data_IF_463167701651
#
_entry.id   IF_463167701651
#
_cell.length_a   1.000
_cell.length_b   1.000
_cell.length_c   1.000
_cell.angle_alpha   90.00
_cell.angle_beta   90.00
_cell.angle_gamma   90.00
#
_symmetry.space_group_name_H-M   'P 1'
#
loop_
_entity.id
_entity.type
_entity.pdbx_description
1 polymer ?
#
# COMPACT_ATOMS: atom_id res chain seq x y z
N UNK A 1 -50.31 27.11 39.24
CA UNK A 1 -49.08 26.52 38.98
C UNK A 1 -48.35 27.83 38.57
N UNK A 2 -47.26 27.94 38.91
CA UNK A 2 -46.29 28.98 39.10
C UNK A 2 -45.27 28.70 38.05
N UNK A 3 -45.07 29.30 36.64
CA UNK A 3 -44.65 28.96 35.56
C UNK A 3 -43.07 29.03 36.12
N UNK A 4 -42.14 28.26 36.67
CA UNK A 4 -40.40 28.75 36.74
C UNK A 4 -40.23 28.73 35.15
N UNK A 5 -38.96 29.56 35.76
CA UNK A 5 -38.10 29.20 33.57
C UNK A 5 -37.11 28.14 33.78
N UNK A 6 -37.52 27.88 32.43
CA UNK A 6 -36.43 26.43 32.11
C UNK A 6 -37.34 24.90 32.77
N UNK A 7 -38.47 24.91 32.85
CA UNK A 7 -39.15 23.79 33.64
C UNK A 7 -40.31 23.09 32.37
N UNK A 8 -40.59 23.49 31.49
CA UNK A 8 -41.22 22.90 30.17
C UNK A 8 -40.61 21.56 29.46
N UNK A 9 -39.38 21.21 29.67
CA UNK A 9 -39.00 19.74 29.57
C UNK A 9 -39.53 18.93 30.52
N UNK A 10 -39.40 19.73 32.08
CA UNK A 10 -40.29 18.44 32.99
C UNK A 10 -41.56 18.53 32.92
N UNK A 11 -42.19 19.60 32.29
CA UNK A 11 -43.58 19.17 31.82
C UNK A 11 -44.14 18.62 30.98
N UNK A 12 -43.13 18.61 29.88
CA UNK A 12 -43.49 17.78 29.17
C UNK A 12 -43.35 16.03 29.39
N UNK A 13 -42.43 15.86 29.88
CA UNK A 13 -42.34 14.88 30.46
C UNK A 13 -43.51 14.04 31.38
N UNK A 14 -43.87 14.93 32.04
CA UNK A 14 -45.66 14.55 32.91
C UNK A 14 -46.71 13.96 32.15
N UNK A 15 -46.18 15.02 30.52
CA UNK A 15 -47.38 14.52 29.66
C UNK A 15 -47.25 13.35 28.90
N UNK A 16 -46.08 12.93 28.68
CA UNK A 16 -45.36 11.60 27.94
C UNK A 16 -45.73 10.29 28.90
N UNK A 17 -45.41 10.77 30.17
CA UNK A 17 -45.61 9.48 31.34
C UNK A 17 -47.00 9.26 31.76
N UNK A 18 -47.77 10.51 32.02
CA UNK A 18 -49.29 10.04 32.02
C UNK A 18 -49.98 9.66 30.77
N UNK A 19 -49.66 9.75 29.47
CA UNK A 19 -50.26 9.65 28.44
C UNK A 19 -51.61 11.13 27.77
N UNK A 20 -51.99 11.66 29.29
CA UNK A 20 -53.27 12.73 28.64
C UNK A 20 -52.69 13.59 27.94
N UNK A 21 -53.92 13.27 27.13
CA UNK A 21 -54.16 14.34 25.85
C UNK A 21 -53.50 13.68 24.58
N UNK A 22 -53.06 12.66 24.15
CA UNK A 22 -52.41 12.09 23.42
C UNK A 22 -53.21 11.53 22.54
N UNK A 23 -52.87 12.08 20.89
CA UNK A 23 -53.68 12.12 20.14
C UNK A 23 -53.46 10.94 18.77
N UNK A 24 -52.13 10.00 19.19
CA UNK A 24 -51.65 8.80 18.86
C UNK A 24 -51.12 8.08 19.38
N UNK A 25 -51.27 6.72 19.18
CA UNK A 25 -50.10 5.18 19.41
C UNK A 25 -49.47 4.75 18.80
N UNK A 26 -48.63 3.87 19.69
CA UNK A 26 -47.34 3.26 18.24
C UNK A 26 -47.20 1.77 19.08
N UNK A 27 -48.10 0.78 18.27
CA UNK A 27 -47.55 -0.76 18.58
C UNK A 27 -46.02 -0.93 17.74
N UNK A 28 -45.65 -1.04 19.38
CA UNK A 28 -43.74 -1.21 19.15
C UNK A 28 -43.54 -2.78 18.79
N UNK A 29 -42.16 -3.06 18.48
CA UNK A 29 -41.83 -4.58 18.23
C UNK A 29 -42.12 -5.24 19.33
N UNK A 30 -41.92 -5.35 20.68
CA UNK A 30 -42.35 -5.87 21.55
C UNK A 30 -44.08 -6.47 21.95
N UNK A 31 -44.96 -5.73 21.35
CA UNK A 31 -46.39 -5.52 21.10
C UNK A 31 -47.00 -4.61 22.05
N UNK A 32 -46.16 -3.85 23.07
CA UNK A 32 -46.45 -2.63 23.81
C UNK A 32 -46.95 -1.83 22.97
N UNK A 33 -47.98 -0.84 23.42
CA UNK A 33 -48.44 0.22 22.93
C UNK A 33 -48.05 1.70 23.75
N UNK A 34 -47.44 2.52 22.87
CA UNK A 34 -46.67 3.81 23.57
C UNK A 34 -47.63 5.32 22.58
N UNK A 35 -48.13 5.62 23.73
CA UNK A 35 -49.24 6.88 23.63
C UNK A 35 -48.67 8.11 23.52
N UNK A 36 -48.83 8.89 22.68
CA UNK A 36 -48.08 10.17 22.36
C UNK A 36 -49.14 11.86 21.40
N UNK A 37 -48.35 12.82 21.46
CA UNK A 37 -49.04 13.96 20.94
C UNK A 37 -48.10 14.25 19.65
N UNK A 38 -49.04 14.07 18.70
CA UNK A 38 -48.57 14.59 17.03
C UNK A 38 -48.25 15.89 17.36
N UNK A 39 -48.34 16.94 18.25
CA UNK A 39 -48.44 18.66 17.91
C UNK A 39 -46.77 18.36 18.32
N UNK A 40 -46.55 17.80 19.58
CA UNK A 40 -44.59 18.07 19.91
C UNK A 40 -44.06 16.99 18.95
N UNK A 41 -44.15 16.14 18.70
CA UNK A 41 -43.23 15.23 17.40
C UNK A 41 -43.35 15.88 16.08
N UNK A 42 -44.70 16.17 15.66
CA UNK A 42 -44.30 17.23 14.62
C UNK A 42 -43.33 18.70 14.58
N UNK A 43 -43.77 19.15 15.60
CA UNK A 43 -42.66 20.70 16.06
C UNK A 43 -41.03 20.18 16.60
N UNK A 44 -41.13 18.97 16.66
CA UNK A 44 -39.23 18.58 17.45
C UNK A 44 -38.95 17.53 16.53
N UNK A 45 -39.43 16.91 15.67
CA UNK A 45 -39.32 15.90 14.33
C UNK A 45 -39.72 15.98 13.50
N UNK A 46 -38.92 16.43 12.15
CA UNK A 46 -39.01 16.27 11.10
C UNK A 46 -40.00 15.10 9.90
N UNK A 47 -39.23 14.10 10.36
CA UNK A 47 -40.28 12.40 9.96
C UNK A 47 -41.27 12.99 10.77
N UNK A 48 -41.52 13.00 11.41
CA UNK A 48 -43.16 13.45 12.19
C UNK A 48 -43.71 14.27 11.77
N UNK A 49 -42.97 15.66 11.46
CA UNK A 49 -44.14 16.85 10.69
C UNK A 49 -44.45 16.46 9.00
N UNK A 50 -43.11 15.98 8.48
CA UNK A 50 -43.29 15.20 7.10
C UNK A 50 -44.72 14.06 7.39
N UNK A 51 -44.35 13.03 8.08
CA UNK A 51 -45.55 11.62 8.19
C UNK A 51 -46.79 12.07 8.70
N UNK A 52 -46.95 13.21 9.51
CA UNK A 52 -48.21 13.62 10.16
C UNK A 52 -49.15 14.68 8.83
N UNK A 53 -47.91 15.46 8.10
CA UNK A 53 -48.35 16.48 7.20
C UNK A 53 -49.08 15.91 6.24
N UNK A 54 -47.78 15.01 5.29
CA UNK A 54 -48.03 14.77 4.05
C UNK A 54 -48.86 13.45 3.43
N UNK A 55 -49.52 12.89 4.73
CA UNK A 55 -50.56 11.97 4.58
C UNK A 55 -49.46 10.33 4.18
N UNK A 56 -47.90 10.11 4.24
CA UNK A 56 -47.32 9.10 3.98
C UNK A 56 -47.37 8.12 5.06
N UNK A 57 -48.08 8.73 5.84
CA UNK A 57 -48.53 7.40 7.16
C UNK A 57 -50.12 6.86 6.95
N UNK A 58 -50.60 7.95 6.60
CA UNK A 58 -52.00 8.55 6.39
C UNK A 58 -52.85 8.48 5.45
N UNK A 59 -53.36 8.23 4.85
CA UNK A 59 -55.24 8.53 4.60
C UNK A 59 -56.03 8.88 5.49
N UNK A 60 -56.45 10.29 5.98
CA UNK A 60 -57.06 11.04 6.74
C UNK A 60 -58.39 10.68 7.54
N UNK A 61 -59.14 10.07 8.47
CA UNK A 61 -59.69 10.54 9.09
C UNK A 61 -60.08 11.16 10.61
N UNK A 62 -60.35 12.12 11.04
CA UNK A 62 -59.80 13.14 12.34
C UNK A 62 -60.33 12.51 13.54
N UNK A 63 -61.14 11.39 14.11
CA UNK A 63 -62.17 11.31 14.77
C UNK A 63 -61.51 10.06 15.78
N UNK A 64 -60.20 9.48 15.42
CA UNK A 64 -60.00 8.22 15.87
C UNK A 64 -58.20 8.02 15.96
N UNK A 65 -58.41 7.50 17.49
CA UNK A 65 -56.81 7.80 17.72
C UNK A 65 -55.69 6.44 17.19
N UNK A 66 -55.67 6.74 16.04
CA UNK A 66 -54.54 5.97 15.40
C UNK A 66 -53.16 4.98 16.06
N UNK A 67 -53.20 3.53 15.47
CA UNK A 67 -52.49 2.88 15.79
C UNK A 67 -51.37 2.68 15.06
N UNK A 68 -50.33 3.48 15.19
CA UNK A 68 -49.20 2.97 13.85
C UNK A 68 -47.91 2.25 14.19
N UNK A 69 -47.73 1.45 13.15
CA UNK A 69 -46.86 -0.13 13.87
C UNK A 69 -45.18 0.76 13.73
N UNK A 70 -44.52 0.05 14.55
CA UNK A 70 -43.03 0.56 14.60
C UNK A 70 -42.33 -0.75 14.78
N UNK A 71 -42.23 -1.31 13.56
CA UNK A 71 -41.26 -2.19 13.76
C UNK A 71 -39.92 -2.30 13.09
N UNK A 72 -39.46 -1.06 12.77
CA UNK A 72 -37.48 -1.00 12.55
C UNK A 72 -36.69 -0.77 13.15
N UNK A 73 -37.24 -0.32 14.68
CA UNK A 73 -36.44 -0.29 15.92
C UNK A 73 -37.02 -0.64 16.93
N UNK A 74 -36.20 -1.05 18.05
CA UNK A 74 -36.41 -2.01 19.38
C UNK A 74 -37.23 -0.73 20.17
N UNK A 75 -38.51 -1.81 21.41
CA UNK A 75 -38.88 -0.77 21.46
C UNK A 75 -38.61 0.28 22.98
N UNK A 76 -36.99 -0.20 23.45
CA UNK A 76 -36.84 0.89 24.08
C UNK A 76 -35.56 1.65 23.65
N UNK A 77 -35.32 2.06 22.23
CA UNK A 77 -34.67 2.58 21.50
C UNK A 77 -35.59 3.39 20.93
N UNK A 78 -37.07 2.91 20.59
CA UNK A 78 -38.16 3.81 20.25
C UNK A 78 -38.68 4.35 21.83
N UNK A 79 -38.45 4.41 22.99
CA UNK A 79 -39.09 5.09 24.41
C UNK A 79 -37.50 6.23 24.17
N UNK A 80 -36.59 5.73 23.89
CA UNK A 80 -35.40 6.79 24.39
C UNK A 80 -35.74 7.82 23.38
N UNK A 81 -35.80 7.99 21.78
CA UNK A 81 -35.93 8.70 20.91
C UNK A 81 -37.36 9.31 21.37
N UNK A 82 -38.66 8.91 21.91
CA UNK A 82 -39.62 10.22 22.41
C UNK A 82 -38.90 10.87 23.58
N UNK A 83 -38.26 9.83 25.03
CA UNK A 83 -37.90 10.84 25.91
C UNK A 83 -37.19 12.03 25.28
N UNK A 84 -36.20 12.29 24.32
CA UNK A 84 -35.10 13.38 23.62
C UNK A 84 -35.92 14.32 22.88
N UNK A 85 -36.95 13.87 22.37
CA UNK A 85 -38.14 14.62 21.21
C UNK A 85 -39.07 15.20 22.64
N UNK A 86 -39.40 14.97 23.70
CA UNK A 86 -40.07 15.55 24.78
C UNK A 86 -39.24 16.77 25.31
N UNK A 87 -37.86 16.03 25.67
CA UNK A 87 -37.21 16.70 27.04
C UNK A 87 -35.76 17.35 26.75
N UNK A 88 -35.44 17.05 25.38
CA UNK A 88 -33.86 17.20 24.95
C UNK A 88 -33.01 16.81 25.58
N UNK A 89 -33.47 15.44 26.36
CA UNK A 89 -32.61 14.63 26.96
C UNK A 89 -32.85 12.81 27.00
N UNK A 90 -31.41 12.14 26.33
CA UNK A 90 -31.38 11.08 26.50
C UNK A 90 -30.50 10.13 27.43
N UNK A 91 -30.91 8.94 28.26
CA UNK A 91 -30.07 8.12 28.77
C UNK A 91 -28.78 7.08 27.72
N UNK A 92 -27.89 7.13 27.47
CA UNK A 92 -27.00 6.84 26.90
C UNK A 92 -25.91 5.46 27.71
N UNK A 93 -26.24 4.41 26.55
CA UNK A 93 -24.72 3.48 27.51
C UNK A 93 -24.28 2.62 26.42
N UNK A 94 -23.55 2.26 27.07
CA UNK A 94 -22.57 0.75 25.66
C UNK A 94 -23.76 0.47 25.00
N UNK A 95 -24.29 -0.55 25.59
CA UNK A 95 -25.58 -1.33 24.80
C UNK A 95 -26.63 -0.73 23.90
N UNK A 96 -27.24 0.66 24.45
CA UNK A 96 -27.96 1.50 23.66
C UNK A 96 -27.88 2.08 22.00
N UNK A 97 -26.63 2.82 22.61
CA UNK A 97 -25.85 4.05 21.75
C UNK A 97 -26.13 3.59 20.55
N UNK A 98 -25.46 2.69 20.38
CA UNK A 98 -25.62 2.09 18.54
C UNK A 98 -27.03 2.39 17.52
N UNK A 99 -28.01 1.69 18.49
CA UNK A 99 -29.67 1.70 18.05
C UNK A 99 -30.02 2.87 18.13
N UNK A 100 -29.96 3.66 19.22
CA UNK A 100 -30.60 5.21 19.14
C UNK A 100 -29.46 6.20 18.15
N UNK A 101 -28.19 6.19 17.66
CA UNK A 101 -27.94 6.69 16.61
C UNK A 101 -28.45 6.41 15.19
N UNK A 102 -28.59 4.94 15.02
CA UNK A 102 -28.92 4.76 14.09
C UNK A 102 -30.77 5.36 13.50
N UNK A 103 -31.44 5.10 15.15
CA UNK A 103 -32.91 5.31 14.89
C UNK A 103 -32.88 7.11 14.87
N UNK A 104 -31.98 7.70 15.43
CA UNK A 104 -31.92 9.19 15.16
C UNK A 104 -31.72 9.82 13.73
N UNK A 105 -31.13 9.08 13.14
CA UNK A 105 -30.81 9.28 11.62
C UNK A 105 -32.50 9.41 10.63
N UNK A 106 -32.65 7.97 11.11
CA UNK A 106 -34.41 7.66 10.54
C UNK A 106 -34.69 8.31 11.08
N UNK A 107 -35.29 9.26 12.28
CA UNK A 107 -36.06 10.20 12.46
C UNK A 107 -35.48 11.61 12.48
N UNK A 108 -34.29 11.57 11.45
CA UNK A 108 -33.80 12.60 11.14
C UNK A 108 -33.75 14.22 12.51
N UNK A 109 -33.01 13.68 13.69
CA UNK A 109 -32.88 14.23 14.78
C UNK A 109 -31.07 14.49 15.27
N UNK A 110 -30.94 15.46 14.45
CA UNK A 110 -29.23 15.67 14.40
C UNK A 110 -29.33 16.13 15.84
N UNK A 111 -29.84 16.43 16.92
CA UNK A 111 -29.49 16.67 18.02
C UNK A 111 -29.21 15.84 19.36
N UNK A 112 -30.18 14.35 18.86
CA UNK A 112 -29.95 13.29 19.28
C UNK A 112 -28.71 12.72 18.42
N UNK A 113 -28.17 12.71 17.41
CA UNK A 113 -26.75 12.33 16.87
C UNK A 113 -25.78 12.67 17.34
N UNK A 114 -26.21 14.33 17.56
CA UNK A 114 -24.65 15.13 18.41
C UNK A 114 -24.37 14.56 19.97
N UNK A 115 -25.45 14.67 20.88
CA UNK A 115 -25.37 13.30 22.13
C UNK A 115 -24.81 12.12 21.86
N UNK A 116 -25.12 11.46 20.78
CA UNK A 116 -24.76 9.91 20.65
C UNK A 116 -23.05 10.32 20.27
N UNK A 117 -23.08 11.09 19.43
CA UNK A 117 -21.67 11.27 18.84
C UNK A 117 -20.95 11.75 20.18
N UNK A 118 -21.32 12.60 20.63
CA UNK A 118 -20.55 13.21 21.91
C UNK A 118 -19.73 11.93 23.20
N UNK A 119 -21.37 11.22 23.38
CA UNK A 119 -20.86 10.25 24.42
C UNK A 119 -19.89 9.47 24.19
N UNK A 120 -19.77 8.89 22.35
CA UNK A 120 -18.87 7.92 22.04
C UNK A 120 -17.38 8.67 21.49
N UNK A 121 -17.34 9.87 21.83
CA UNK A 121 -16.04 10.40 21.44
C UNK A 121 -15.39 10.42 23.23
N UNK A 122 -16.41 10.96 24.07
CA UNK A 122 -15.68 10.73 25.35
C UNK A 122 -15.56 9.36 26.15
N UNK A 123 -15.47 8.17 25.55
CA UNK A 123 -15.66 6.68 25.87
C UNK A 123 -14.18 6.62 25.25
N UNK A 124 -13.85 7.54 23.95
CA UNK A 124 -12.89 7.05 23.36
C UNK A 124 -11.29 8.29 24.21
N UNK A 125 -11.91 9.17 24.84
CA UNK A 125 -10.76 10.06 25.35
C UNK A 125 -10.65 9.73 27.36
N UNK A 126 -11.02 8.54 27.97
CA UNK A 126 -10.71 7.94 29.37
C UNK A 126 -9.90 6.68 28.80
N UNK A 127 -8.81 7.18 29.14
CA UNK A 127 -7.67 6.33 28.93
C UNK A 127 -7.51 5.68 30.31
N UNK A 128 -8.10 4.99 30.85
CA UNK A 128 -7.99 4.17 32.23
C UNK A 128 -9.05 3.13 31.98
N UNK A 129 -8.67 1.74 32.60
CA UNK A 129 -9.30 0.77 32.81
C UNK A 129 -10.47 -0.04 32.10
N UNK A 130 -11.08 -0.71 32.55
CA UNK A 130 -11.97 -1.30 31.37
C UNK A 130 -12.82 -0.64 30.17
N UNK A 131 -12.92 0.40 30.32
CA UNK A 131 -13.26 1.10 29.31
C UNK A 131 -12.59 1.43 27.92
N UNK A 132 -11.19 1.73 28.18
CA UNK A 132 -10.00 1.27 27.35
C UNK A 132 -9.83 -0.05 26.51
N UNK A 133 -10.24 -1.40 27.27
CA UNK A 133 -9.98 -2.54 26.67
C UNK A 133 -11.65 -2.72 25.19
N UNK A 134 -12.89 -1.87 25.85
CA UNK A 134 -13.81 -1.50 25.19
C UNK A 134 -13.55 -0.90 24.09
N UNK A 135 -12.98 0.53 24.18
CA UNK A 135 -12.84 1.35 23.01
C UNK A 135 -11.53 0.63 21.99
N UNK A 136 -9.95 -0.37 22.39
CA UNK A 136 -9.54 -1.14 21.58
C UNK A 136 -10.14 -1.85 20.63
N UNK A 137 -11.11 -2.22 21.43
CA UNK A 137 -11.86 -3.73 20.59
C UNK A 137 -13.09 -3.36 19.67
N UNK A 138 -13.65 -2.06 20.19
CA UNK A 138 -15.05 -1.36 19.43
C UNK A 138 -14.02 -0.11 17.84
N UNK A 139 -12.70 0.19 18.54
CA UNK A 139 -12.73 1.46 17.46
C UNK A 139 -13.06 1.11 15.94
N UNK A 140 -12.37 -0.13 15.81
CA UNK A 140 -12.64 -0.22 14.50
C UNK A 140 -14.26 -0.56 13.70
N UNK A 141 -14.83 -0.30 14.78
CA UNK A 141 -16.45 -0.61 14.25
C UNK A 141 -17.12 0.69 14.13
N UNK A 142 -16.47 1.58 15.55
CA UNK A 142 -16.97 2.98 15.41
C UNK A 142 -16.36 3.59 14.70
N UNK A 143 -15.39 3.41 13.93
CA UNK A 143 -14.55 4.48 13.06
C UNK A 143 -15.06 4.33 11.50
N UNK A 144 -15.66 2.84 11.17
CA UNK A 144 -16.51 2.54 9.90
C UNK A 144 -17.67 3.09 9.85
N UNK A 145 -17.98 2.91 11.13
CA UNK A 145 -19.39 3.60 11.45
C UNK A 145 -19.32 5.53 11.30
N UNK A 146 -18.59 5.89 11.41
CA UNK A 146 -18.24 7.13 11.65
C UNK A 146 -18.13 8.04 9.99
N UNK A 147 -16.79 7.25 9.56
CA UNK A 147 -16.90 7.30 8.19
C UNK A 147 -18.14 7.46 7.37
N UNK A 148 -19.10 6.23 7.29
CA UNK A 148 -20.33 5.76 6.64
C UNK A 148 -21.23 6.79 7.05
N UNK A 149 -21.56 7.33 8.00
CA UNK A 149 -22.69 8.13 8.68
C UNK A 149 -22.21 9.77 8.54
N UNK A 150 -20.94 9.87 8.51
CA UNK A 150 -20.68 11.55 8.40
C UNK A 150 -20.82 12.05 9.28
N UNK A 151 -20.30 11.29 10.67
CA UNK A 151 -20.31 11.73 11.99
C UNK A 151 -18.35 12.52 12.27
N UNK A 152 -18.50 13.41 11.81
CA UNK A 152 -17.10 14.16 11.91
C UNK A 152 -16.16 14.35 13.01
N UNK A 153 -17.21 14.58 14.13
CA UNK A 153 -16.36 14.65 15.56
C UNK A 153 -15.89 13.25 16.27
N UNK A 154 -16.49 12.10 16.12
CA UNK A 154 -16.51 10.96 16.16
C UNK A 154 -15.47 10.38 15.29
N UNK A 155 -15.33 10.48 14.06
CA UNK A 155 -14.06 10.49 13.13
C UNK A 155 -12.85 10.93 13.72
N UNK A 156 -12.95 12.05 13.87
CA UNK A 156 -12.09 12.80 14.51
C UNK A 156 -11.32 12.15 15.83
N UNK A 157 -12.30 11.72 16.75
CA UNK A 157 -11.89 11.38 18.01
C UNK A 157 -11.16 9.86 17.94
N UNK A 158 -11.67 8.91 17.08
CA UNK A 158 -11.58 7.40 16.71
C UNK A 158 -9.66 7.69 16.05
N UNK A 159 -9.87 8.25 14.87
CA UNK A 159 -8.53 8.99 14.74
C UNK A 159 -7.69 9.40 15.60
N UNK A 160 -7.99 9.74 16.34
CA UNK A 160 -7.10 10.70 17.63
C UNK A 160 -6.42 9.56 18.57
N UNK A 161 -7.67 8.80 18.85
CA UNK A 161 -7.31 7.98 19.71
C UNK A 161 -6.35 6.32 19.22
N UNK A 162 -6.51 6.76 17.71
CA UNK A 162 -5.95 5.77 16.73
C UNK A 162 -4.96 5.61 16.90
N UNK A 163 -4.16 7.13 16.32
CA UNK A 163 -2.73 7.54 16.74
C UNK A 163 -2.10 7.56 17.95
N UNK A 164 -3.07 7.62 18.64
CA UNK A 164 -1.92 7.55 20.28
C UNK A 164 -2.20 6.08 20.43
N UNK A 165 -2.88 5.32 20.22
CA UNK A 165 -3.02 4.00 21.16
C UNK A 165 -2.88 2.66 19.96
N UNK A 166 -2.21 3.30 18.85
CA UNK A 166 -2.11 2.47 17.43
C UNK A 166 -1.19 0.93 17.89
N UNK A 167 -0.10 0.70 18.95
CA UNK A 167 0.01 -0.83 18.74
C UNK A 167 -1.09 -1.49 19.29
N UNK A 168 -1.90 -1.12 20.27
CA UNK A 168 -3.05 -1.85 20.82
C UNK A 168 -3.95 -1.82 19.85
N UNK A 169 -4.34 -0.82 19.23
CA UNK A 169 -5.60 -1.20 18.50
C UNK A 169 -4.86 -1.76 16.82
N UNK A 170 -3.40 -1.92 16.66
CA UNK A 170 -3.54 -2.65 15.47
C UNK A 170 -3.51 -3.89 15.45
N UNK A 171 -3.13 -4.50 17.23
CA UNK A 171 -3.22 -5.93 17.52
C UNK A 171 -4.69 -6.41 18.00
N UNK A 172 -5.63 -5.47 17.64
CA UNK A 172 -7.11 -5.85 18.42
C UNK A 172 -7.29 -6.76 16.68
N UNK A 173 -8.42 -7.86 17.19
CA UNK A 173 -9.02 -8.55 16.34
C UNK A 173 -9.33 -7.94 14.65
N UNK A 174 -9.98 -6.90 15.18
CA UNK A 174 -11.04 -6.31 14.44
C UNK A 174 -10.01 -4.79 13.45
N UNK A 175 -8.94 -4.90 13.78
CA UNK A 175 -8.27 -4.00 13.24
C UNK A 175 -8.28 -3.92 11.44
N UNK A 176 -7.93 -4.95 11.29
CA UNK A 176 -8.34 -5.50 9.68
C UNK A 176 -9.85 -5.71 9.15
N UNK A 177 -10.41 -5.40 9.81
CA UNK A 177 -12.06 -4.99 9.79
C UNK A 177 -12.39 -3.10 8.98
N UNK A 178 -11.00 -2.49 9.57
CA UNK A 178 -11.26 -1.14 8.83
C UNK A 178 -11.21 -0.59 7.77
N UNK A 179 -12.04 0.44 7.43
CA UNK A 179 -11.92 0.37 5.69
C UNK A 179 -10.98 0.91 4.78
N UNK A 180 -10.68 0.13 3.74
CA UNK A 180 -9.27 0.80 3.56
C UNK A 180 -9.24 2.35 3.37
N UNK A 181 -9.85 2.78 3.10
CA UNK A 181 -9.60 4.40 2.89
C UNK A 181 -9.32 5.41 4.07
N UNK A 182 -9.42 4.47 5.36
CA UNK A 182 -9.61 4.96 6.97
C UNK A 182 -8.24 4.48 7.08
N UNK A 183 -7.65 3.70 6.28
CA UNK A 183 -6.35 2.94 6.94
C UNK A 183 -5.14 3.10 5.99
N UNK A 184 -6.01 3.53 4.77
CA UNK A 184 -5.04 4.94 4.15
C UNK A 184 -4.95 6.19 4.41
N UNK A 185 -5.89 6.83 5.42
CA UNK A 185 -5.91 7.88 6.09
C UNK A 185 -4.70 7.88 7.06
N UNK A 186 -5.28 7.52 7.93
CA UNK A 186 -3.99 6.60 8.93
C UNK A 186 -2.71 6.59 8.62
N UNK A 187 -2.47 5.84 7.62
CA UNK A 187 -0.83 5.92 7.05
C UNK A 187 -0.69 6.85 6.12
N UNK A 188 -1.13 8.00 5.35
CA UNK A 188 -0.74 8.82 4.51
C UNK A 188 -0.86 10.39 5.39
N UNK A 189 -1.84 10.46 5.95
CA UNK A 189 -1.96 12.03 5.83
C UNK A 189 -1.88 12.26 7.62
N UNK A 190 -2.14 11.14 8.14
CA UNK A 190 -2.00 11.14 10.05
C UNK A 190 -0.59 10.26 10.61
N UNK A 191 0.56 9.79 9.52
CA UNK A 191 1.26 8.93 9.79
C UNK A 191 2.66 9.63 10.70
N UNK A 192 2.37 11.07 10.99
CA UNK A 192 3.66 11.27 11.95
C UNK A 192 2.74 11.90 13.32
N UNK A 193 2.19 11.54 13.46
CA UNK A 193 0.75 11.68 14.90
C UNK A 193 0.81 9.84 15.40
N UNK A 194 1.24 9.34 14.70
CA UNK A 194 0.88 7.92 14.65
C UNK A 194 2.14 7.90 16.02
N UNK A 195 1.78 7.16 17.64
CA UNK A 195 3.39 7.13 18.61
C UNK A 195 3.07 5.11 18.67
N UNK A 196 4.20 4.55 18.09
CA UNK A 196 4.50 3.55 17.86
C UNK A 196 5.96 3.65 18.65
N UNK A 197 6.54 2.52 19.85
CA UNK A 197 7.53 2.50 20.03
C UNK A 197 8.23 2.01 18.68
N UNK A 198 10.00 2.08 19.04
CA UNK A 198 10.48 1.82 17.87
C UNK A 198 11.09 -0.09 17.73
N UNK A 199 10.64 -0.42 18.71
CA UNK A 199 10.17 -2.11 18.01
C UNK A 199 9.24 -2.61 18.09
N UNK A 200 7.61 -1.88 17.95
CA UNK A 200 6.81 -2.40 17.33
C UNK A 200 6.20 -1.86 15.72
N UNK A 201 6.93 -0.64 15.52
CA UNK A 201 7.04 -0.30 13.67
C UNK A 201 7.28 -1.75 12.96
N UNK A 202 8.18 -2.31 13.09
CA UNK A 202 8.70 -3.60 12.65
C UNK A 202 7.40 -4.45 12.24
N UNK A 203 6.02 -4.38 13.07
CA UNK A 203 5.59 -5.88 13.11
C UNK A 203 4.16 -5.29 12.38
N UNK A 204 3.96 -4.24 12.59
CA UNK A 204 2.75 -3.53 12.60
C UNK A 204 2.74 -2.78 11.21
N UNK A 205 3.57 -2.01 10.77
CA UNK A 205 3.50 -1.22 9.49
C UNK A 205 3.35 -2.02 8.25
N UNK A 206 4.32 -3.26 8.36
CA UNK A 206 4.37 -4.04 6.80
C UNK A 206 2.83 -4.67 6.79
N UNK A 207 2.42 -5.44 7.70
CA UNK A 207 0.98 -5.70 7.66
C UNK A 207 -0.31 -4.84 7.16
N UNK A 208 0.15 -3.48 7.74
CA UNK A 208 -0.75 -2.62 7.04
C UNK A 208 -0.48 -1.98 5.66
N UNK A 209 0.87 -1.78 5.25
CA UNK A 209 1.16 -1.76 4.08
C UNK A 209 0.75 -2.74 2.79
N UNK A 210 0.57 -4.03 3.22
CA UNK A 210 0.16 -5.14 2.44
C UNK A 210 -1.33 -5.10 2.11
N UNK A 211 -2.18 -4.71 3.00
CA UNK A 211 -3.54 -4.75 3.15
C UNK A 211 -4.00 -3.40 2.60
N UNK A 212 -3.39 -2.44 2.41
CA UNK A 212 -3.18 -1.15 1.21
C UNK A 212 -2.86 -1.20 -0.21
N UNK A 213 -1.88 -2.75 -0.09
CA UNK A 213 -1.74 -2.19 -1.62
C UNK A 213 -2.28 -3.73 -2.37
N UNK A 214 -3.33 -4.71 -1.60
CA UNK A 214 -3.94 -5.56 -1.71
C UNK A 214 -5.65 -5.32 -2.21
N UNK A 215 -6.06 -3.57 -1.53
CA UNK A 215 -7.35 -3.05 -1.82
C UNK A 215 -7.68 -2.19 -2.57
N UNK A 216 -6.04 -1.39 -3.08
CA UNK A 216 -5.69 -0.41 -4.26
C UNK A 216 -4.28 -0.34 -5.12
N UNK A 217 -4.47 -1.40 -5.88
CA UNK A 217 -2.89 -1.32 -6.46
C UNK A 217 -2.25 -0.53 -7.29
N UNK A 218 -3.64 0.88 -8.22
CA UNK A 218 -2.88 1.57 -9.05
C UNK A 218 -2.78 3.27 -7.97
N UNK A 219 -3.42 2.82 -7.41
CA UNK A 219 -2.84 4.45 -6.36
C UNK A 219 -2.04 4.43 -4.82
N UNK A 220 -1.27 3.51 -4.52
CA UNK A 220 -1.18 3.22 -3.03
C UNK A 220 0.61 3.71 -2.65
N UNK A 221 0.79 3.85 -4.31
CA UNK A 221 2.40 4.56 -3.94
C UNK A 221 2.95 5.87 -4.37
N UNK A 222 1.56 6.82 -4.75
CA UNK A 222 1.60 8.32 -4.56
C UNK A 222 2.19 9.03 -2.93
N UNK A 223 1.29 8.25 -1.98
CA UNK A 223 0.96 8.27 -0.75
C UNK A 223 1.97 8.03 0.65
N UNK A 224 2.86 7.05 0.22
CA UNK A 224 3.74 6.20 0.52
C UNK A 224 5.25 7.27 0.22
N UNK A 225 5.30 8.14 -0.28
CA UNK A 225 5.93 9.68 0.03
C UNK A 225 6.04 10.38 1.32
N UNK A 226 4.86 10.37 1.85
CA UNK A 226 4.82 10.64 3.32
C UNK A 226 5.50 9.67 4.35
N UNK A 227 6.41 8.20 3.98
CA UNK A 227 6.56 7.52 5.14
C UNK A 227 8.06 8.32 5.05
N UNK A 228 8.64 8.98 4.15
CA UNK A 228 9.93 9.87 4.14
C UNK A 228 10.13 10.91 5.45
N UNK A 229 9.01 11.96 5.66
CA UNK A 229 9.01 12.65 6.89
C UNK A 229 9.61 12.26 8.50
N UNK A 230 9.17 10.80 8.64
CA UNK A 230 10.07 10.29 10.21
C UNK A 230 11.22 10.09 10.15
N UNK A 231 11.87 11.11 10.55
CA UNK A 231 13.39 11.43 10.16
C UNK A 231 14.43 10.71 11.68
N UNK A 232 14.15 9.70 10.86
CA UNK A 232 15.37 8.37 11.64
C UNK A 232 15.40 7.44 10.76
N UNK A 233 16.59 7.15 9.68
CA UNK A 233 16.66 6.73 8.88
C UNK A 233 15.89 5.15 9.06
N UNK A 234 15.44 4.45 8.20
CA UNK A 234 14.79 3.34 8.73
C UNK A 234 16.18 2.28 9.20
N UNK A 235 16.51 2.18 10.18
CA UNK A 235 17.56 1.39 10.23
C UNK A 235 16.13 0.23 9.36
N UNK A 236 16.22 -0.81 8.41
CA UNK A 236 15.36 -1.34 8.06
C UNK A 236 15.10 -2.53 8.72
N UNK A 237 14.06 -2.85 9.46
CA UNK A 237 13.79 -4.23 10.03
C UNK A 237 14.01 -5.33 8.86
N UNK A 238 15.16 -5.72 8.51
CA UNK A 238 15.42 -6.74 7.61
C UNK A 238 14.36 -7.96 7.64
N UNK A 239 13.57 -8.38 6.83
CA UNK A 239 12.88 -9.64 6.77
C UNK A 239 14.58 -10.49 7.55
N UNK A 240 13.96 -10.98 9.05
CA UNK A 240 14.42 -11.84 9.57
C UNK A 240 14.26 -13.16 8.51
N UNK A 241 14.87 -13.31 7.16
CA UNK A 241 14.81 -14.55 6.36
C UNK A 241 15.95 -14.65 6.09
N UNK A 242 16.68 -14.88 7.38
CA UNK A 242 17.99 -16.06 7.29
C UNK A 242 18.18 -17.26 6.90
N UNK A 243 18.32 -17.11 5.09
CA UNK A 243 18.63 -18.40 5.11
C UNK A 243 20.41 -18.98 5.21
N UNK A 244 21.06 -19.57 5.86
CA UNK A 244 22.16 -19.56 6.46
C UNK A 244 23.50 -19.65 5.46
N UNK A 245 22.99 -18.87 3.90
CA UNK A 245 23.91 -18.15 2.68
C UNK A 245 23.55 -17.33 2.39
N UNK A 246 22.16 -16.54 2.73
CA UNK A 246 21.88 -15.27 1.89
C UNK A 246 20.71 -14.66 2.96
N UNK A 247 21.77 -13.48 2.63
CA UNK A 247 21.14 -11.99 3.82
C UNK A 247 21.00 -10.91 2.82
N UNK A 248 19.84 -10.33 3.01
CA UNK A 248 19.90 -9.21 2.44
C UNK A 248 20.47 -8.04 3.75
N UNK A 249 21.44 -7.39 2.73
CA UNK A 249 22.19 -6.54 3.87
C UNK A 249 21.69 -5.33 4.15
N UNK A 250 22.07 -4.49 4.78
CA UNK A 250 21.11 -2.94 5.18
C UNK A 250 21.37 -2.14 4.16
N UNK A 251 22.58 -2.35 3.40
CA UNK A 251 22.91 -1.54 1.94
C UNK A 251 21.97 -2.11 0.97
N UNK A 252 20.66 -2.91 0.77
CA UNK A 252 20.02 -3.15 -0.09
C UNK A 252 20.57 -4.38 -0.84
N UNK A 253 21.61 -4.98 -0.90
CA UNK A 253 22.34 -5.79 -1.50
C UNK A 253 21.61 -7.70 -1.26
N UNK A 254 21.03 -8.09 -2.15
CA UNK A 254 20.72 -9.34 -2.09
C UNK A 254 21.99 -10.33 -3.11
N UNK A 255 22.20 -11.03 -2.26
CA UNK A 255 23.35 -12.28 -3.98
C UNK A 255 22.72 -13.43 -3.57
N UNK A 256 22.38 -14.78 -4.70
CA UNK A 256 22.00 -15.58 -4.40
C UNK A 256 23.01 -16.82 -5.37
N UNK A 257 23.41 -17.66 -4.38
CA UNK A 257 24.50 -18.42 -5.14
C UNK A 257 24.18 -20.02 -5.79
N UNK A 258 22.51 -19.63 -5.53
CA UNK A 258 21.95 -21.09 -6.37
C UNK A 258 20.61 -20.94 -6.40
N UNK A 259 20.16 -21.98 -7.35
CA UNK A 259 18.33 -21.49 -7.60
C UNK A 259 17.56 -21.49 -6.38
N UNK A 260 18.55 -22.69 -5.85
CA UNK A 260 17.88 -23.69 -4.24
C UNK A 260 17.48 -22.32 -3.57
N UNK A 261 18.62 -21.24 -3.01
CA UNK A 261 18.83 -20.02 -2.59
C UNK A 261 17.43 -19.05 -3.15
N UNK A 262 17.43 -19.12 -3.86
CA UNK A 262 16.05 -18.19 -4.58
C UNK A 262 14.51 -19.09 -4.19
N UNK A 263 14.46 -20.07 -4.22
CA UNK A 263 13.39 -20.83 -3.56
C UNK A 263 13.00 -21.12 -2.18
N UNK A 264 13.87 -21.06 -1.42
CA UNK A 264 14.45 -20.96 0.11
C UNK A 264 13.94 -19.77 0.55
N UNK A 265 14.67 -18.59 0.02
CA UNK A 265 14.23 -17.16 0.13
C UNK A 265 12.92 -16.76 -0.36
N UNK A 266 12.36 -17.63 -1.28
CA UNK A 266 11.02 -17.75 -1.59
C UNK A 266 10.19 -18.28 -0.63
N UNK A 267 10.18 -19.80 -0.26
CA UNK A 267 9.39 -20.06 0.94
C UNK A 267 9.62 -19.51 2.37
N UNK A 268 11.23 -18.72 2.60
CA UNK A 268 10.98 -18.59 4.06
C UNK A 268 10.38 -17.22 4.04
N UNK A 269 9.31 -16.59 2.98
CA UNK A 269 8.64 -15.27 2.74
C UNK A 269 7.20 -15.75 2.45
N UNK A 270 7.00 -17.19 2.69
CA UNK A 270 5.52 -17.88 2.45
C UNK A 270 5.82 -18.42 3.76
N UNK A 271 4.29 -18.19 4.88
CA UNK A 271 3.89 -19.29 5.61
C UNK A 271 5.19 -20.57 6.15
N UNK A 272 6.10 -20.48 6.94
CA UNK A 272 6.52 -21.75 7.32
C UNK A 272 6.05 -22.90 7.82
N UNK A 273 4.47 -23.13 7.60
CA UNK A 273 3.70 -24.45 7.80
C UNK A 273 3.56 -25.13 6.33
N UNK A 274 4.20 -24.32 5.41
CA UNK A 274 3.33 -24.65 3.88
C UNK A 274 4.76 -25.62 3.77
N UNK A 275 3.92 -27.51 3.46
CA UNK A 275 4.58 -28.61 3.09
C UNK A 275 4.47 -29.11 1.69
N UNK A 276 4.21 -28.61 0.70
CA UNK A 276 4.31 -28.68 -0.71
C UNK A 276 5.67 -28.88 -1.70
N UNK A 277 5.71 -29.65 -2.38
CA UNK A 277 6.98 -29.62 -3.23
C UNK A 277 6.50 -28.24 -4.21
N UNK A 278 7.44 -27.22 -4.51
CA UNK A 278 6.98 -25.89 -5.65
C UNK A 278 7.28 -27.02 -7.17
N UNK A 279 6.65 -26.54 -8.09
CA UNK A 279 6.23 -26.61 -9.30
C UNK A 279 6.87 -25.71 -9.75
N UNK A 280 8.06 -25.84 -10.67
CA UNK A 280 8.75 -24.73 -11.15
C UNK A 280 7.67 -23.43 -11.66
N UNK A 281 6.37 -23.69 -12.19
CA UNK A 281 5.47 -22.95 -13.14
C UNK A 281 5.07 -21.98 -12.15
N UNK A 282 5.00 -22.16 -10.72
CA UNK A 282 4.68 -21.93 -9.75
C UNK A 282 5.23 -20.86 -8.79
N UNK A 283 6.20 -20.40 -9.11
CA UNK A 283 7.20 -19.44 -8.48
C UNK A 283 6.25 -18.26 -8.37
N UNK A 284 5.99 -17.92 -7.53
CA UNK A 284 5.87 -16.41 -7.31
C UNK A 284 6.73 -15.60 -6.85
N UNK A 285 7.01 -14.72 -7.55
CA UNK A 285 8.26 -13.55 -6.82
C UNK A 285 7.95 -12.68 -6.47
N UNK A 286 6.92 -12.77 -5.18
CA UNK A 286 6.43 -11.83 -4.13
C UNK A 286 7.70 -11.25 -3.40
N UNK A 287 8.78 -11.97 -3.09
CA UNK A 287 10.21 -11.43 -2.81
C UNK A 287 10.39 -10.02 -3.31
N UNK A 288 10.53 -10.38 -4.82
CA UNK A 288 10.78 -9.09 -5.12
C UNK A 288 9.79 -8.09 -5.28
N UNK A 289 9.11 -7.87 -5.20
CA UNK A 289 7.85 -7.18 -4.56
C UNK A 289 7.98 -6.32 -3.39
N UNK A 290 8.18 -7.41 -2.27
CA UNK A 290 8.82 -7.25 -1.17
C UNK A 290 10.14 -6.34 -1.09
N UNK A 291 11.22 -6.32 -1.69
CA UNK A 291 12.45 -6.18 -1.85
C UNK A 291 12.93 -4.47 -2.81
N UNK A 292 12.07 -4.53 -3.72
CA UNK A 292 12.20 -3.66 -4.58
C UNK A 292 12.16 -2.64 -4.41
N UNK A 293 11.78 -1.78 -3.07
CA UNK A 293 11.94 -0.46 -3.04
C UNK A 293 13.42 0.13 -2.34
N UNK A 294 13.77 -0.97 -1.87
CA UNK A 294 15.79 -1.24 -0.82
C UNK A 294 16.64 -2.09 -1.90
N UNK A 295 16.46 -2.57 -2.83
CA UNK A 295 17.46 -3.40 -3.65
C UNK A 295 17.54 -2.67 -4.42
N UNK A 296 19.59 -2.16 -4.09
CA UNK A 296 20.40 -1.48 -4.87
C UNK A 296 21.40 -2.63 -5.42
N UNK A 297 21.91 -3.86 -5.07
CA UNK A 297 22.23 -5.15 -6.01
C UNK A 297 21.96 -5.84 -5.57
N UNK A 298 21.75 -6.89 -6.78
CA UNK A 298 20.90 -7.92 -6.87
C UNK A 298 21.98 -9.18 -7.61
N UNK A 299 22.27 -10.30 -7.24
CA UNK A 299 23.59 -11.30 -7.98
C UNK A 299 22.20 -12.37 -8.07
N UNK A 300 22.42 -12.99 -9.27
CA UNK A 300 21.25 -14.07 -9.51
C UNK A 300 22.25 -15.15 -10.40
N UNK A 301 23.48 -14.92 -10.30
CA UNK A 301 24.49 -15.50 -10.90
C UNK A 301 24.45 -16.86 -11.15
N UNK A 302 24.21 -17.58 -11.58
CA UNK A 302 23.99 -19.37 -12.22
C UNK A 302 22.61 -19.53 -11.61
N UNK A 303 21.67 -19.35 -11.80
CA UNK A 303 20.51 -19.17 -11.70
C UNK A 303 19.52 -19.72 -12.86
N UNK A 304 19.97 -21.14 -13.93
CA UNK A 304 19.96 -21.46 -14.84
C UNK A 304 18.78 -21.73 -15.33
N UNK A 305 17.89 -22.21 -14.36
CA UNK A 305 16.39 -22.57 -15.22
C UNK A 305 15.51 -21.50 -14.11
N UNK A 306 16.13 -20.12 -14.28
CA UNK A 306 14.96 -19.01 -14.03
C UNK A 306 14.36 -18.37 -15.27
N UNK A 307 13.21 -18.62 -15.33
CA UNK A 307 12.51 -18.44 -16.69
C UNK A 307 12.24 -16.55 -17.15
N UNK A 308 12.36 -16.14 -18.20
CA UNK A 308 12.23 -14.98 -18.61
C UNK A 308 11.09 -14.66 -18.16
N UNK A 309 10.03 -14.74 -17.51
CA UNK A 309 8.72 -14.54 -16.90
C UNK A 309 9.49 -13.74 -15.62
N UNK A 310 9.95 -14.18 -14.91
CA UNK A 310 10.32 -14.33 -13.57
C UNK A 310 11.65 -13.04 -13.62
N UNK A 311 12.50 -12.93 -14.76
CA UNK A 311 13.01 -12.26 -15.20
C UNK A 311 12.46 -10.38 -15.25
N UNK A 312 11.55 -10.67 -15.91
CA UNK A 312 10.96 -9.31 -16.21
C UNK A 312 9.98 -8.87 -14.95
N UNK A 313 9.86 -9.62 -14.00
CA UNK A 313 9.63 -9.21 -12.78
C UNK A 313 10.25 -8.24 -12.20
N UNK A 314 11.90 -8.25 -12.00
CA UNK A 314 12.89 -7.35 -11.77
C UNK A 314 12.39 -5.67 -12.22
N UNK A 315 12.06 -5.50 -13.05
CA UNK A 315 11.29 -4.28 -13.22
C UNK A 315 10.70 -3.51 -12.24
N UNK A 316 10.45 -4.19 -11.20
CA UNK A 316 9.52 -3.06 -10.24
C UNK A 316 10.92 -2.72 -9.48
N UNK A 317 11.88 -3.26 -9.71
CA UNK A 317 13.35 -2.64 -8.10
C UNK A 317 14.34 -1.72 -9.16
N UNK A 318 13.35 -0.58 -9.03
CA UNK A 318 13.73 0.99 -10.00
C UNK A 318 14.83 1.57 -9.13
N UNK A 319 15.23 1.12 -7.67
CA UNK A 319 16.55 1.70 -7.06
C UNK A 319 17.73 0.68 -7.77
N UNK A 320 17.63 -0.25 -8.55
CA UNK A 320 18.58 -0.89 -8.88
C UNK A 320 20.21 -0.18 -9.19
N UNK A 321 21.23 -0.65 -8.92
CA UNK A 321 22.70 0.26 -9.00
C UNK A 321 23.34 -1.08 -9.88
N UNK A 322 23.39 -2.32 -9.28
CA UNK A 322 23.98 -3.57 -10.11
C UNK A 322 22.84 -4.63 -9.97
N UNK A 323 23.24 -5.36 -11.24
CA UNK A 323 22.51 -6.45 -11.61
C UNK A 323 23.77 -7.72 -12.27
N UNK A 324 23.25 -8.62 -11.58
CA UNK A 324 24.01 -10.06 -12.51
C UNK A 324 22.86 -10.51 -12.59
N UNK A 325 22.97 -11.36 -13.95
CA UNK A 325 22.10 -12.40 -14.43
C UNK A 325 23.03 -13.40 -15.02
N UNK A 326 24.11 -13.18 -14.64
CA UNK A 326 25.69 -14.29 -16.07
C UNK A 326 25.21 -15.56 -15.47
N UNK A 327 25.00 -16.44 -16.56
CA UNK A 327 24.49 -18.01 -16.53
C UNK A 327 23.23 -18.08 -16.22
N UNK A 328 22.39 -16.86 -16.37
CA UNK A 328 20.69 -17.09 -16.54
C UNK A 328 20.31 -18.00 -17.79
N UNK A 329 20.65 -19.27 -18.40
CA UNK A 329 20.20 -19.21 -19.73
C UNK A 329 19.20 -19.19 -20.50
N UNK A 330 18.16 -19.43 -20.12
CA UNK A 330 17.00 -18.68 -20.18
C UNK A 330 16.80 -17.51 -20.49
N UNK A 331 17.23 -16.75 -19.76
CA UNK A 331 17.29 -15.07 -20.02
C UNK A 331 17.39 -14.48 -21.48
N UNK A 332 16.31 -13.82 -22.48
CA UNK A 332 15.74 -13.44 -23.58
C UNK A 332 15.86 -11.94 -23.54
N UNK A 333 16.30 -11.42 -24.58
CA UNK A 333 16.40 -10.03 -25.13
C UNK A 333 15.26 -9.01 -24.66
N UNK A 334 13.67 -9.89 -24.57
CA UNK A 334 12.87 -9.37 -23.80
C UNK A 334 12.51 -8.72 -22.69
N UNK A 335 13.01 -9.89 -21.74
CA UNK A 335 13.01 -10.40 -20.58
C UNK A 335 14.17 -8.83 -19.85
N UNK A 336 15.45 -9.33 -20.16
CA UNK A 336 16.57 -8.34 -19.72
C UNK A 336 15.83 -6.51 -20.25
N UNK A 337 15.75 -6.31 -21.57
CA UNK A 337 14.80 -5.26 -22.38
C UNK A 337 13.74 -4.72 -21.21
N UNK A 338 12.77 -5.25 -20.50
CA UNK A 338 11.82 -4.93 -19.59
C UNK A 338 12.36 -4.22 -18.15
N UNK A 339 13.84 -5.24 -18.12
CA UNK A 339 14.35 -4.41 -16.36
C UNK A 339 15.11 -3.39 -16.81
N UNK A 340 15.91 -3.26 -17.81
CA UNK A 340 16.89 -1.97 -18.25
C UNK A 340 16.02 -1.00 -18.39
N UNK A 341 14.85 -0.71 -19.05
CA UNK A 341 14.40 0.47 -19.33
C UNK A 341 13.66 0.87 -17.80
N UNK A 342 13.47 0.13 -17.12
CA UNK A 342 12.88 0.17 -15.30
C UNK A 342 14.07 0.40 -14.35
N UNK A 343 15.32 0.09 -14.76
CA UNK A 343 16.60 0.64 -13.92
C UNK A 343 17.22 1.70 -14.25
N UNK A 344 16.70 2.73 -14.22
CA UNK A 344 17.71 4.15 -15.16
C UNK A 344 18.87 4.73 -13.76
N UNK A 345 18.77 3.85 -12.65
CA UNK A 345 19.91 4.12 -12.04
C UNK A 345 20.81 2.88 -11.70
N UNK A 346 21.00 2.43 -12.83
CA UNK A 346 21.86 1.37 -12.93
C UNK A 346 23.51 1.65 -13.34
N UNK A 347 24.13 1.04 -12.72
CA UNK A 347 25.42 1.80 -12.52
C UNK A 347 26.66 0.50 -13.30
N UNK A 348 26.07 -1.04 -12.82
CA UNK A 348 27.35 -2.35 -13.43
C UNK A 348 25.87 -3.10 -13.68
N UNK A 349 26.12 -3.59 -14.67
CA UNK A 349 25.27 -4.85 -15.62
C UNK A 349 26.02 -5.73 -15.98
N UNK A 350 25.42 -7.36 -15.40
CA UNK A 350 26.74 -8.31 -15.96
C UNK A 350 25.61 -9.17 -16.48
N UNK A 351 25.64 -9.71 -17.59
CA UNK A 351 24.92 -10.58 -18.44
C UNK A 351 25.87 -11.47 -19.47
N UNK A 352 26.66 -12.63 -18.56
CA UNK A 352 27.19 -13.22 -18.82
C UNK A 352 27.02 -14.76 -19.57
N UNK A 353 27.87 -15.29 -20.44
CA UNK A 353 27.20 -16.80 -20.57
C UNK A 353 26.15 -16.66 -20.91
N UNK A 354 25.52 -15.76 -21.61
CA UNK A 354 24.22 -15.75 -22.08
C UNK A 354 23.52 -16.17 -23.49
N UNK A 355 23.12 -17.41 -23.74
CA UNK A 355 23.36 -17.93 -25.19
C UNK A 355 22.24 -17.93 -25.74
N UNK A 356 20.50 -16.74 -24.98
CA UNK A 356 19.38 -16.42 -25.67
C UNK A 356 19.67 -14.82 -26.43
N UNK A 357 20.75 -14.25 -25.60
CA UNK A 357 21.21 -12.88 -25.57
C UNK A 357 21.38 -12.16 -27.41
N UNK A 358 21.24 -11.75 -27.78
CA UNK A 358 21.13 -11.20 -29.44
C UNK A 358 21.41 -9.40 -29.02
N UNK A 359 21.73 -9.26 -30.64
CA UNK A 359 21.82 -7.78 -30.51
C UNK A 359 21.04 -7.00 -30.07
N UNK A 360 19.85 -7.33 -30.24
CA UNK A 360 18.37 -6.61 -29.70
C UNK A 360 18.47 -6.25 -28.05
N UNK A 361 19.17 -7.04 -27.01
CA UNK A 361 19.34 -6.31 -25.83
C UNK A 361 19.77 -5.04 -25.81
N UNK A 362 20.74 -4.54 -26.45
CA UNK A 362 21.03 -3.01 -26.74
C UNK A 362 19.87 -2.04 -26.99
N UNK A 363 18.58 -1.94 -27.22
CA UNK A 363 17.78 -1.89 -27.66
C UNK A 363 16.97 -1.15 -25.72
N UNK A 364 17.67 -1.68 -25.29
CA UNK A 364 16.95 -1.82 -23.85
C UNK A 364 17.98 -0.83 -22.67
N UNK A 365 18.90 -0.82 -23.43
CA UNK A 365 19.93 0.33 -22.62
C UNK A 365 19.76 1.73 -22.84
N UNK A 366 19.38 2.26 -24.07
CA UNK A 366 19.25 3.71 -24.19
C UNK A 366 19.13 4.78 -23.10
N UNK A 367 17.74 4.37 -21.92
CA UNK A 367 17.87 5.34 -20.74
C UNK A 367 19.39 4.97 -19.91
N UNK A 368 20.24 4.08 -19.77
CA UNK A 368 21.05 3.59 -18.59
C UNK A 368 21.64 4.60 -18.78
N UNK A 369 21.76 6.39 -18.66
CA UNK A 369 22.92 7.65 -18.26
C UNK A 369 23.61 6.87 -17.03
N UNK A 370 23.58 6.32 -16.34
CA UNK A 370 24.43 6.22 -15.50
C UNK A 370 25.42 4.90 -15.03
N UNK A 371 24.95 4.00 -16.54
CA UNK A 371 26.00 2.90 -16.65
C UNK A 371 27.55 2.91 -16.77
N UNK A 372 28.26 2.37 -15.64
CA UNK A 372 30.03 2.44 -16.14
C UNK A 372 30.34 1.30 -16.23
N UNK A 373 29.63 0.69 -15.63
CA UNK A 373 30.37 -1.24 -16.27
C UNK A 373 29.00 -2.18 -17.12
N UNK A 374 29.51 -2.67 -17.88
CA UNK A 374 28.67 -3.69 -18.70
C UNK A 374 29.93 -5.03 -19.33
N UNK A 375 29.44 -5.81 -18.71
CA UNK A 375 29.61 -6.91 -19.12
C UNK A 375 28.92 -7.74 -19.91
N UNK A 376 28.98 -8.68 -21.57
CA UNK A 376 28.44 -9.01 -22.31
C UNK A 376 29.53 -10.26 -22.25
N UNK A 377 30.31 -10.95 -21.82
CA UNK A 377 31.78 -11.95 -22.00
C UNK A 377 30.19 -13.32 -22.32
N UNK A 378 30.77 -14.36 -23.60
CA UNK A 378 30.74 -15.36 -23.32
C UNK A 378 29.19 -14.98 -24.48
N UNK A 379 28.60 -14.25 -24.48
CA UNK A 379 27.25 -14.09 -25.42
C UNK A 379 27.60 -14.07 -27.37
N UNK A 380 27.31 -15.34 -27.67
CA UNK A 380 27.71 -15.87 -28.62
C UNK A 380 27.05 -15.80 -29.89
N UNK A 381 25.95 -14.88 -29.27
CA UNK A 381 24.88 -14.22 -30.75
C UNK A 381 24.92 -12.75 -30.98
N UNK A 382 25.67 -12.37 -30.09
CA UNK A 382 26.20 -10.57 -30.69
C UNK A 382 27.14 -10.74 -31.56
N UNK A 383 26.62 -9.54 -32.35
CA UNK A 383 27.57 -9.83 -33.67
C UNK A 383 27.97 -8.24 -33.69
N UNK A 384 28.91 -7.71 -34.42
CA UNK A 384 28.84 -5.97 -34.72
C UNK A 384 28.10 -5.07 -34.91
N UNK A 385 26.78 -5.50 -35.51
CA UNK A 385 25.65 -5.00 -35.56
C UNK A 385 24.85 -3.95 -34.15
N UNK A 386 25.22 -5.16 -32.96
CA UNK A 386 25.03 -4.66 -31.56
C UNK A 386 25.55 -3.79 -31.36
N UNK A 387 26.65 -2.64 -32.17
CA UNK A 387 27.06 -1.45 -31.78
C UNK A 387 26.65 -0.88 -33.27
N UNK A 388 25.84 -0.91 -34.11
CA UNK A 388 25.31 -0.25 -35.04
C UNK A 388 24.68 1.16 -34.36
N UNK A 389 24.01 1.63 -33.65
CA UNK A 389 22.93 2.30 -32.79
C UNK A 389 23.98 3.01 -32.16
N UNK A 390 25.12 2.80 -31.49
CA UNK A 390 25.83 3.11 -30.44
C UNK A 390 26.56 4.78 -31.08
N UNK A 391 26.16 5.38 -30.43
CA UNK A 391 26.21 6.74 -30.81
C UNK A 391 25.26 7.50 -32.32
N UNK A 392 24.35 6.95 -32.87
CA UNK A 392 23.94 6.98 -34.61
C UNK A 392 23.19 7.81 -34.24
N UNK A 393 23.14 8.91 -33.48
CA UNK A 393 21.72 10.24 -33.24
C UNK A 393 22.42 11.45 -33.03
N UNK A 394 22.12 12.17 -34.30
CA UNK A 394 22.82 13.59 -34.44
C UNK A 394 22.13 14.25 -33.54
N UNK A 395 21.34 14.02 -32.24
CA UNK A 395 20.33 14.77 -31.85
C UNK A 395 20.77 14.52 -30.30
N UNK A 396 21.33 13.47 -30.06
CA UNK A 396 21.87 13.56 -28.27
C UNK A 396 21.67 11.82 -27.49
N UNK A 397 22.39 12.03 -26.86
CA UNK A 397 23.06 11.47 -25.47
C UNK A 397 22.79 9.93 -25.67
N UNK A 398 23.67 8.80 -25.91
CA UNK A 398 23.54 7.73 -25.63
C UNK A 398 24.04 7.09 -24.31
N UNK A 399 23.74 6.16 -23.51
CA UNK A 399 24.51 6.23 -21.78
C UNK A 399 26.44 5.65 -22.38
N UNK A 400 26.60 5.94 -23.68
CA UNK A 400 28.20 5.91 -24.10
C UNK A 400 29.30 7.09 -23.39
N UNK A 401 28.73 8.14 -22.94
CA UNK A 401 29.58 8.85 -21.92
C UNK A 401 29.60 9.07 -20.36
N UNK A 402 28.89 7.75 -19.71
CA UNK A 402 29.08 7.18 -18.62
C UNK A 402 30.00 6.15 -18.17
N UNK A 403 29.87 5.22 -19.17
CA UNK A 403 30.50 3.99 -19.81
C UNK A 403 32.13 3.73 -19.48
N UNK A 404 32.96 3.04 -18.49
CA UNK A 404 34.06 3.34 -18.02
C UNK A 404 34.69 2.07 -18.46
N UNK A 405 33.83 1.15 -17.93
CA UNK A 405 34.24 -0.60 -18.54
C UNK A 405 33.53 -1.45 -19.42
N UNK A 406 34.20 -2.21 -20.64
CA UNK A 406 33.20 -2.89 -21.65
C UNK A 406 33.76 -4.19 -21.22
N UNK A 407 33.31 -5.38 -21.27
CA UNK A 407 33.51 -6.92 -21.32
C UNK A 407 32.86 -7.52 -22.47
N UNK A 408 33.40 -7.64 -23.19
CA UNK A 408 33.49 -8.57 -24.46
C UNK A 408 33.91 -9.78 -24.96
N UNK A 409 34.50 -10.45 -23.79
CA UNK A 409 35.42 -11.94 -23.67
C UNK A 409 34.59 -12.96 -24.65
N UNK A 410 34.67 -13.83 -25.47
CA UNK A 410 34.12 -15.09 -25.63
C UNK A 410 33.19 -14.68 -26.48
N UNK A 411 33.02 -13.53 -27.17
CA UNK A 411 32.24 -13.23 -28.37
C UNK A 411 32.75 -13.00 -29.39
N UNK A 412 32.67 -14.55 -30.41
CA UNK A 412 33.70 -14.75 -31.33
C UNK A 412 32.95 -13.62 -32.46
N UNK A 413 31.51 -13.43 -33.00
CA UNK A 413 31.12 -12.82 -33.43
C UNK A 413 30.93 -11.49 -33.95
N UNK A 414 31.54 -10.23 -32.23
CA UNK A 414 32.14 -9.24 -32.04
C UNK A 414 33.40 -9.42 -32.60
N UNK A 415 33.41 -8.61 -33.80
CA UNK A 415 35.29 -7.99 -34.22
C UNK A 415 35.10 -6.97 -34.43
N UNK A 416 37.10 -6.57 -34.48
CA UNK A 416 37.46 -5.24 -34.71
C UNK A 416 36.78 -4.07 -35.02
N UNK A 417 35.53 -4.50 -35.83
CA UNK A 417 34.18 -3.55 -36.67
C UNK A 417 33.77 -3.17 -35.52
N UNK A 418 33.08 -3.73 -34.47
CA UNK A 418 32.25 -3.92 -33.31
C UNK A 418 32.48 -3.13 -31.99
N UNK A 419 34.21 -3.47 -31.64
CA UNK A 419 34.96 -3.00 -31.21
C UNK A 419 35.53 -1.12 -31.28
N UNK A 420 35.86 -1.07 -32.60
CA UNK A 420 36.00 0.30 -33.02
C UNK A 420 34.57 1.35 -32.63
N UNK A 421 33.27 0.46 -33.41
CA UNK A 421 32.20 1.85 -33.17
C UNK A 421 32.18 1.77 -31.50
N UNK A 422 32.02 0.46 -30.45
CA UNK A 422 31.89 0.98 -28.94
C UNK A 422 33.44 1.66 -28.48
N UNK A 423 34.31 1.66 -28.95
CA UNK A 423 35.52 2.49 -28.76
C UNK A 423 35.26 3.79 -29.20
N UNK A 424 34.66 4.36 -30.62
CA UNK A 424 34.31 5.68 -30.92
C UNK A 424 33.55 6.34 -29.94
N UNK A 425 32.09 5.37 -29.63
CA UNK A 425 31.20 6.49 -29.06
C UNK A 425 31.27 6.39 -28.01
N UNK A 426 32.23 5.77 -26.70
CA UNK A 426 32.13 5.75 -25.55
C UNK A 426 33.26 6.60 -24.79
N UNK A 427 33.33 7.91 -25.08
CA UNK A 427 34.35 8.58 -24.73
C UNK A 427 34.94 8.72 -23.28
N UNK A 428 34.24 7.85 -22.20
CA UNK A 428 35.09 7.95 -21.31
C UNK A 428 35.65 6.48 -20.85
N UNK A 429 35.51 5.71 -21.69
CA UNK A 429 35.98 4.10 -21.89
C UNK A 429 37.41 4.07 -21.17
N UNK A 430 37.55 3.42 -20.09
CA UNK A 430 38.50 3.54 -19.28
C UNK A 430 39.34 1.78 -19.77
N UNK A 431 38.45 0.64 -19.45
CA UNK A 431 38.94 -0.40 -19.31
C UNK A 431 37.72 -1.23 -20.68
N UNK A 432 38.25 -1.93 -21.41
CA UNK A 432 37.58 -2.79 -22.73
C UNK A 432 38.28 -4.36 -22.63
N UNK A 433 37.91 -5.04 -22.39
CA UNK A 433 38.36 -6.69 -22.21
C UNK A 433 37.50 -7.22 -23.43
N UNK A 434 38.16 -8.11 -24.24
CA UNK A 434 37.77 -8.57 -25.66
C UNK A 434 38.60 -10.18 -26.00
N UNK A 435 39.30 -10.55 -24.82
CA UNK A 435 39.95 -12.01 -24.74
C UNK A 435 38.66 -12.93 -25.39
N UNK A 436 39.51 -13.59 -26.73
CA UNK A 436 38.57 -14.77 -27.52
C UNK A 436 37.48 -14.40 -27.75
N UNK A 437 37.61 -12.77 -27.93
CA UNK A 437 36.45 -12.09 -28.94
C UNK A 437 36.98 -12.23 -30.90
N UNK A 438 35.95 -11.97 -31.73
CA UNK A 438 36.53 -12.14 -33.00
C UNK A 438 37.26 -10.74 -33.67
N UNK A 439 37.98 -9.96 -32.27
CA UNK A 439 38.82 -8.60 -32.87
C UNK A 439 40.71 -9.23 -32.85
N UNK A 440 41.07 -8.50 -33.88
CA UNK A 440 42.47 -9.15 -34.40
C UNK A 440 43.38 -8.02 -33.32
N UNK A 441 44.39 -8.34 -32.39
CA UNK A 441 45.53 -7.43 -31.75
C UNK A 441 45.85 -6.41 -32.55
N UNK A 442 46.07 -6.58 -33.83
CA UNK A 442 46.12 -5.33 -34.71
C UNK A 442 45.80 -4.78 -34.92
N UNK A 443 44.21 -4.66 -35.22
CA UNK A 443 43.52 -4.15 -35.33
C UNK A 443 42.95 -3.06 -33.85
N UNK A 444 43.37 -3.49 -32.94
CA UNK A 444 42.90 -3.04 -31.34
C UNK A 444 43.85 -2.31 -30.78
N UNK A 445 45.09 -2.51 -31.25
CA UNK A 445 46.41 -1.74 -31.70
C UNK A 445 46.78 -0.32 -31.91
N UNK A 446 45.53 -0.52 -33.33
CA UNK A 446 45.28 0.49 -34.21
C UNK A 446 44.11 1.98 -33.55
N UNK A 447 43.41 1.23 -32.44
CA UNK A 447 42.87 1.90 -31.78
C UNK A 447 43.39 2.90 -30.67
N UNK A 448 43.91 2.36 -29.84
CA UNK A 448 44.72 2.99 -28.80
C UNK A 448 45.41 3.86 -29.27
N UNK A 449 45.83 4.38 -30.60
CA UNK A 449 46.67 5.17 -30.84
C UNK A 449 46.09 6.78 -31.64
N UNK A 450 45.09 6.35 -31.28
CA UNK A 450 44.25 8.08 -31.67
C UNK A 450 44.28 9.03 -30.70
N UNK A 451 44.31 10.24 -31.38
CA UNK A 451 44.43 11.65 -30.85
C UNK A 451 43.14 11.81 -30.39
N UNK A 452 43.33 11.92 -28.86
CA UNK A 452 42.21 12.42 -28.49
C UNK A 452 41.34 11.06 -27.21
N UNK A 453 41.49 10.37 -26.90
CA UNK A 453 41.28 9.12 -26.16
C UNK A 453 42.18 9.37 -24.48
N UNK A 454 41.57 9.12 -23.92
CA UNK A 454 41.67 9.07 -22.41
C UNK A 454 42.13 7.67 -22.43
N UNK A 455 44.03 7.43 -21.83
CA UNK A 455 44.24 6.69 -21.72
C UNK A 455 44.18 4.90 -21.29
N UNK A 456 42.90 4.58 -22.68
CA UNK A 456 41.94 3.00 -23.20
C UNK A 456 43.11 1.54 -22.55
N UNK A 457 42.30 1.09 -21.59
CA UNK A 457 43.22 -0.40 -21.18
C UNK A 457 42.84 -1.20 -22.02
N UNK A 458 43.40 -1.26 -22.92
CA UNK A 458 42.88 -3.02 -23.71
C UNK A 458 43.30 -4.23 -23.71
N UNK A 459 42.39 -5.13 -22.70
CA UNK A 459 43.10 -6.70 -22.24
C UNK A 459 42.62 -7.01 -23.63
N UNK A 460 43.82 -7.60 -24.08
CA UNK A 460 44.14 -9.48 -24.65
C UNK A 460 44.90 -10.43 -24.01
N UNK A 461 44.54 -11.59 -24.57
CA UNK A 461 44.75 -12.91 -23.32
C UNK A 461 46.62 -12.37 -23.39
N UNK A 462 47.09 -12.82 -21.94
CA UNK A 462 48.84 -12.86 -22.45
C UNK A 462 48.86 -14.42 -23.27
N UNK A 463 49.75 -14.12 -24.29
CA UNK A 463 50.05 -15.04 -25.64
C UNK A 463 50.88 -16.57 -24.69
#
# INVERSE_FOLDING_TARGET
MSLSKNAIGSDLRKLLESGNFSDVAFRLADGTTFAGHRAIMAARCSYFASAFGTGTLTQFSEAEVKVIQVTHVPAAVFRLVMDFIYTDDVQLDHGNVWDVLQASEYYMLQGLQDLCEQYLSCQLDTVSGQSYAWAVDKLPQLWNAAAENGLAQLDAACRDFACTHFERVADSPGFFELAPSLLQQLLSRHAHQITVSAERKADVLPPLARLLADTQPQHAWKDLSAYRTFGSRPEFVQPRVTCHSTQLSLDGKLEFRSEHEVRRFHQGALDPAFTGPPLWETVDMRWVHACAPVLRKLDLTGCHHLPALHIRQLRECRELQWLSLSGCVLADDGAVKSVLRATVRLQTLLLEDLPLITNGVMAGMDDLYSLRELSLQGCARLTDEAFDKVGAYSWGWVWCDAIERVNLSRCPKVTHVGVAKLAQACTNLQQLIVEGSGATPAALAALCYRPGYPRLSIRLQPE
#
